data_IF_479534656352
#
_entry.id   IF_479534656352
#
_cell.length_a   1.000
_cell.length_b   1.000
_cell.length_c   1.000
_cell.angle_alpha   90.00
_cell.angle_beta   90.00
_cell.angle_gamma   90.00
#
_symmetry.space_group_name_H-M   'P 1'
#
loop_
_entity.id
_entity.type
_entity.pdbx_description
1 polymer ?
#
# COMPACT_ATOMS: atom_id res chain seq x y z
N UNK A 1 -30.76 -7.71 -4.50
CA UNK A 1 -29.60 -6.91 -4.01
C UNK A 1 -28.45 -7.19 -5.08
N UNK A 2 -28.28 -6.19 -5.66
CA UNK A 2 -27.19 -6.05 -6.11
C UNK A 2 -26.27 -5.46 -5.36
N UNK A 3 -24.80 -6.48 -5.80
CA UNK A 3 -23.89 -6.22 -4.62
C UNK A 3 -22.55 -5.57 -4.88
N UNK A 4 -23.04 -4.10 -5.21
CA UNK A 4 -21.83 -3.73 -5.72
C UNK A 4 -20.14 -3.65 -5.30
N UNK A 5 -19.56 -4.46 -6.16
CA UNK A 5 -17.85 -4.41 -5.49
C UNK A 5 -17.13 -3.32 -5.59
N UNK A 6 -16.47 -3.15 -4.66
CA UNK A 6 -15.78 -1.92 -4.49
C UNK A 6 -14.25 -2.15 -4.58
N UNK A 7 -13.26 -1.83 -5.35
CA UNK A 7 -11.82 -1.93 -6.06
C UNK A 7 -10.92 -0.92 -5.75
N UNK A 8 -10.04 -0.83 -4.83
CA UNK A 8 -9.12 0.38 -4.68
C UNK A 8 -8.01 0.36 -4.66
N UNK A 9 -7.12 1.02 -5.60
CA UNK A 9 -5.96 1.08 -5.54
C UNK A 9 -5.09 2.46 -4.82
N UNK A 10 -3.92 2.27 -4.55
CA UNK A 10 -3.39 3.51 -3.61
C UNK A 10 -1.94 3.48 -4.08
N UNK A 11 -1.12 4.74 -4.40
CA UNK A 11 -0.22 4.81 -4.47
C UNK A 11 0.43 5.53 -3.00
N UNK A 12 1.66 5.10 -2.55
CA UNK A 12 2.26 5.50 -1.46
C UNK A 12 3.64 5.72 -1.92
N UNK A 13 4.10 7.15 -1.20
CA UNK A 13 5.62 6.80 -0.67
C UNK A 13 5.59 6.81 0.88
N UNK A 14 6.56 5.82 0.87
CA UNK A 14 7.10 5.37 2.16
C UNK A 14 8.54 5.66 2.36
N UNK A 15 8.59 6.77 3.40
CA UNK A 15 9.77 6.91 3.78
C UNK A 15 10.47 5.92 5.11
N UNK A 16 11.78 5.64 5.06
CA UNK A 16 12.50 4.57 5.62
C UNK A 16 13.21 5.03 6.03
N UNK A 17 14.41 4.35 7.44
CA UNK A 17 15.26 4.71 7.36
C UNK A 17 16.35 3.93 6.61
N UNK A 18 17.50 4.39 5.81
CA UNK A 18 18.43 4.02 4.44
C UNK A 18 18.85 2.73 4.89
N UNK A 19 19.01 2.28 6.12
CA UNK A 19 20.02 1.06 6.67
C UNK A 19 18.95 -0.21 6.73
N UNK A 20 17.20 0.05 6.92
CA UNK A 20 16.85 -0.82 6.55
C UNK A 20 15.70 -0.99 5.36
N UNK A 21 16.12 -0.08 4.51
CA UNK A 21 15.44 0.57 3.54
C UNK A 21 14.56 -0.89 2.49
N UNK A 22 16.06 -2.09 1.97
CA UNK A 22 15.63 -3.26 1.16
C UNK A 22 14.94 -4.22 2.35
N UNK A 23 15.25 -4.22 3.51
CA UNK A 23 14.10 -5.16 4.23
C UNK A 23 12.83 -4.81 4.93
N UNK A 24 12.84 -3.60 4.53
CA UNK A 24 11.44 -2.98 4.72
C UNK A 24 10.04 -3.18 3.63
N UNK A 25 11.14 -2.64 1.86
CA UNK A 25 10.85 -3.51 0.91
C UNK A 25 10.10 -4.36 0.77
N UNK A 26 11.52 -5.57 1.52
CA UNK A 26 10.72 -7.14 1.27
C UNK A 26 9.17 -7.39 2.31
N UNK A 27 9.30 -6.34 3.36
CA UNK A 27 8.32 -7.21 4.40
C UNK A 27 7.36 -6.38 3.85
N UNK A 28 7.15 -5.17 3.35
CA UNK A 28 5.95 -4.92 2.69
C UNK A 28 5.15 -5.31 1.73
N UNK A 29 6.36 -6.24 0.50
CA UNK A 29 5.99 -6.94 -0.47
C UNK A 29 5.41 -8.46 0.12
N UNK A 30 5.16 -8.44 1.21
CA UNK A 30 4.47 -9.65 1.96
C UNK A 30 3.15 -9.23 2.47
N UNK A 31 2.60 -8.27 2.48
CA UNK A 31 1.12 -7.61 2.31
C UNK A 31 0.48 -7.54 1.53
N UNK A 32 -0.94 -8.28 1.74
CA UNK A 32 -2.05 -8.67 0.51
C UNK A 32 -2.23 -7.29 -0.22
N UNK A 33 -2.20 -7.37 -1.75
CA UNK A 33 -2.15 -6.45 -2.44
C UNK A 33 -1.10 -5.11 -2.78
N UNK A 34 -0.03 -5.47 -2.13
CA UNK A 34 1.28 -4.81 -1.94
C UNK A 34 1.87 -4.66 -2.78
N UNK A 35 2.56 -4.05 -3.65
CA UNK A 35 3.98 -4.07 -4.74
C UNK A 35 4.57 -2.67 -4.34
N UNK A 36 5.85 -2.93 -4.26
CA UNK A 36 7.15 -1.87 -4.69
C UNK A 36 7.88 -1.93 -5.52
N UNK A 37 7.72 -0.40 -6.46
CA UNK A 37 7.89 -0.55 -7.63
C UNK A 37 9.18 0.53 -7.74
N UNK A 38 10.25 1.20 -6.74
CA UNK A 38 11.16 1.82 -6.58
C UNK A 38 11.62 1.57 -5.33
N UNK A 39 13.33 1.61 -5.08
CA UNK A 39 13.74 1.61 -3.35
C UNK A 39 14.91 2.67 -3.75
N UNK A 40 14.95 3.62 -3.28
CA UNK A 40 16.10 4.91 -3.21
C UNK A 40 17.45 4.19 -2.01
N UNK A 41 18.70 4.89 -2.43
CA UNK A 41 18.91 4.85 -1.48
C UNK A 41 19.12 5.45 -0.51
N UNK A 42 18.28 6.59 -0.62
CA UNK A 42 18.02 7.42 0.73
C UNK A 42 16.89 7.26 1.43
N UNK A 43 16.54 5.71 1.66
CA UNK A 43 15.61 5.28 2.27
C UNK A 43 13.91 5.22 1.51
N UNK A 44 13.47 5.86 0.62
CA UNK A 44 12.22 6.02 -0.35
C UNK A 44 11.83 5.14 -0.86
N UNK A 45 10.66 4.72 -0.64
CA UNK A 45 9.97 3.58 -1.27
C UNK A 45 8.62 3.89 -2.23
N UNK A 46 8.81 3.57 -3.36
CA UNK A 46 7.11 3.59 -3.81
C UNK A 46 6.14 2.15 -3.73
N UNK A 47 5.19 2.38 -3.28
CA UNK A 47 4.52 1.42 -3.30
C UNK A 47 2.99 1.21 -3.99
N UNK A 48 2.93 0.19 -4.64
CA UNK A 48 1.07 0.58 -4.49
C UNK A 48 0.52 -0.77 -3.51
N UNK A 49 -0.43 -0.09 -3.27
CA UNK A 49 -1.65 -0.76 -2.35
C UNK A 49 -3.00 -1.46 -3.01
N UNK A 50 -3.35 -2.27 -3.12
CA UNK A 50 -5.00 -2.62 -3.93
C UNK A 50 -5.74 -3.34 -2.82
N UNK A 51 -6.92 -3.72 -2.90
CA UNK A 51 -7.72 -4.18 -1.77
C UNK A 51 -9.35 -3.64 -2.32
N UNK A 52 -10.31 -4.94 -1.96
CA UNK A 52 -11.81 -4.86 -1.94
C UNK A 52 -12.49 -3.66 -1.31
N UNK A 53 -11.91 -2.96 -0.81
CA UNK A 53 -12.19 -1.93 0.16
C UNK A 53 -11.51 -0.83 0.91
N UNK A 54 -11.59 0.37 1.18
CA UNK A 54 -11.00 1.21 1.90
C UNK A 54 -10.11 1.31 3.10
N UNK A 55 -11.19 0.22 3.65
CA UNK A 55 -10.72 -0.56 4.95
C UNK A 55 -9.67 -1.26 4.68
N UNK A 56 -9.34 -2.32 3.89
CA UNK A 56 -8.44 -3.06 3.33
C UNK A 56 -6.94 -2.04 3.11
N UNK A 57 -7.10 -0.63 2.67
CA UNK A 57 -5.84 0.27 2.27
C UNK A 57 -5.92 0.39 3.20
N UNK A 58 -6.67 0.92 4.13
CA UNK A 58 -6.10 1.67 5.51
C UNK A 58 -5.85 0.99 6.72
N UNK A 59 -5.73 -0.55 6.53
CA UNK A 59 -5.10 -1.37 7.74
C UNK A 59 -3.73 -1.89 7.23
N UNK A 60 -3.56 -2.02 5.67
CA UNK A 60 -2.70 -1.66 5.11
C UNK A 60 -1.16 -0.57 4.92
N UNK A 61 -2.06 0.59 5.24
CA UNK A 61 -0.98 1.64 5.81
C UNK A 61 -0.83 1.88 6.73
N UNK A 62 -1.62 1.55 7.60
CA UNK A 62 -1.36 1.30 9.21
C UNK A 62 -0.43 0.16 9.47
N UNK A 63 -0.43 -1.23 8.60
CA UNK A 63 1.05 -1.65 9.21
C UNK A 63 2.45 -1.60 8.16
N UNK A 64 2.26 -0.62 8.10
CA UNK A 64 3.33 0.25 7.20
C UNK A 64 4.13 0.80 7.91
N UNK A 65 2.77 2.03 8.41
CA UNK A 65 3.36 2.81 9.49
C UNK A 65 4.14 1.93 10.62
N UNK A 66 3.58 1.62 11.06
CA UNK A 66 3.73 0.45 12.60
C UNK A 66 5.08 -0.02 12.55
N UNK A 67 5.76 -0.56 11.02
CA UNK A 67 6.69 -1.24 11.01
C UNK A 67 8.15 -0.71 11.37
N UNK A 68 8.84 -0.74 12.72
CA UNK A 68 10.08 -0.31 12.78
C UNK A 68 11.10 0.18 12.01
N UNK A 69 11.08 1.73 11.66
CA UNK A 69 12.51 1.54 10.63
C UNK A 69 11.15 2.91 9.52
N UNK A 70 10.56 2.47 9.69
CA UNK A 70 9.23 3.31 9.13
C UNK A 70 9.28 4.93 9.49
N UNK A 71 9.39 6.18 8.72
CA UNK A 71 9.62 7.23 9.11
C UNK A 71 8.04 7.96 8.48
N UNK A 72 7.87 7.45 7.50
CA UNK A 72 6.34 8.05 7.29
C UNK A 72 6.19 7.35 5.95
N UNK A 73 4.41 6.95 5.63
CA UNK A 73 3.82 6.45 4.97
C UNK A 73 3.07 7.63 4.33
N UNK A 74 3.22 8.03 2.94
CA UNK A 74 2.48 9.06 2.45
C UNK A 74 1.41 8.61 1.41
N UNK A 75 0.23 8.60 1.02
CA UNK A 75 -0.78 8.65 0.21
C UNK A 75 -1.04 9.19 -0.74
N UNK A 76 -0.06 9.74 -2.20
CA UNK A 76 -0.17 10.23 -2.85
C UNK A 76 -1.13 10.19 -4.09
N UNK A 77 -1.72 9.05 -4.25
CA UNK A 77 -2.99 8.95 -5.52
C UNK A 77 -3.96 7.59 -4.43
N UNK A 78 -5.19 8.31 -4.85
CA UNK A 78 -6.36 6.61 -4.13
C UNK A 78 -7.16 7.29 -5.65
N UNK A 79 -7.64 5.53 -5.96
CA UNK A 79 -9.27 5.72 -7.03
C UNK A 79 -9.37 4.23 -6.12
N UNK A 80 -11.18 4.33 -6.60
CA UNK A 80 -11.56 3.53 -6.53
C UNK A 80 -12.91 3.23 -7.79
N UNK A 81 -12.83 2.02 -8.10
CA UNK A 81 -14.09 1.39 -9.09
C UNK A 81 -14.73 0.96 -8.48
N UNK A 82 -15.97 0.55 -8.91
CA UNK A 82 -17.17 -0.28 -8.56
C UNK A 82 -17.78 -1.05 -9.40
N UNK A 83 -18.21 -2.29 -9.61
CA UNK A 83 -18.50 -3.13 -10.28
C UNK A 83 -19.87 -3.85 -10.03
N UNK A 84 -20.58 -3.70 -10.95
CA UNK A 84 -21.69 -4.62 -10.84
C UNK A 84 -21.44 -6.34 -11.19
N UNK A 85 -21.49 -7.00 -10.10
CA UNK A 85 -21.13 -8.31 -10.56
C UNK A 85 -22.19 -9.00 -11.06
N UNK A 86 -22.23 -9.56 -12.39
CA UNK A 86 -22.84 -9.88 -13.30
C UNK A 86 -22.78 -11.54 -13.16
N UNK A 87 -23.89 -12.12 -12.58
CA UNK A 87 -24.39 -13.24 -12.42
C UNK A 87 -24.17 -14.58 -13.95
#
# INVERSE_FOLDING_TARGET
MSQNQEFHISSLVVLTQPTQCQQLAQQITTLAGAEVHAISEEGKLVVTLEGEGQGAIMSAIDAIQAMPGVLSAALIYHQFDVFEKTE
#
